data_IF_729659195003
#
_entry.id   IF_729659195003
#
_cell.length_a   1.000
_cell.length_b   1.000
_cell.length_c   1.000
_cell.angle_alpha   90.00
_cell.angle_beta   90.00
_cell.angle_gamma   90.00
#
_symmetry.space_group_name_H-M   'P 1'
#
loop_
_entity.id
_entity.type
_entity.pdbx_description
1 polymer ?
#
# COMPACT_ATOMS: atom_id res chain seq x y z
N UNK A 1 -46.67 8.71 -9.21
CA UNK A 1 -45.79 7.43 -8.77
C UNK A 1 -44.39 7.56 -8.65
N UNK A 2 -43.66 8.41 -7.82
CA UNK A 2 -41.90 8.45 -7.70
C UNK A 2 -41.49 7.30 -7.28
N UNK A 3 -40.89 6.16 -8.22
CA UNK A 3 -39.93 4.89 -8.25
C UNK A 3 -38.80 5.85 -7.33
N UNK A 4 -38.90 5.86 -5.92
CA UNK A 4 -37.50 5.88 -5.17
C UNK A 4 -36.42 4.25 -5.79
N UNK A 5 -35.64 5.22 -6.89
CA UNK A 5 -34.46 4.21 -7.19
C UNK A 5 -33.41 3.56 -5.57
N UNK A 6 -33.84 3.09 -5.49
CA UNK A 6 -33.11 2.53 -4.14
C UNK A 6 -31.27 2.39 -5.00
N UNK A 7 -30.46 3.27 -4.27
CA UNK A 7 -29.11 2.44 -4.26
C UNK A 7 -28.77 1.67 -4.47
N UNK A 8 -28.57 0.55 -5.42
CA UNK A 8 -27.67 -0.76 -5.51
C UNK A 8 -26.70 -0.78 -4.37
N UNK A 9 -27.01 -1.79 -3.32
CA UNK A 9 -26.28 -2.36 -2.50
C UNK A 9 -24.95 -2.50 -2.85
N UNK A 10 -23.83 -2.36 -2.88
CA UNK A 10 -22.34 -2.83 -4.05
C UNK A 10 -22.27 -3.76 -2.80
N UNK A 11 -21.48 -4.88 -3.66
CA UNK A 11 -21.75 -6.28 -3.81
C UNK A 11 -20.91 -6.37 -2.32
N UNK A 12 -21.19 -6.94 -1.31
CA UNK A 12 -20.03 -7.24 0.43
C UNK A 12 -18.32 -7.73 -0.35
N UNK A 13 -18.28 -8.67 -1.40
CA UNK A 13 -17.26 -8.81 -1.93
C UNK A 13 -16.19 -7.84 -2.38
N UNK A 14 -16.83 -6.99 -2.64
CA UNK A 14 -16.05 -5.64 -3.16
C UNK A 14 -15.48 -4.85 -2.24
N UNK A 15 -16.40 -4.74 -1.17
CA UNK A 15 -15.81 -4.32 0.21
C UNK A 15 -14.83 -4.73 0.71
N UNK A 16 -14.61 -6.31 1.02
CA UNK A 16 -13.60 -7.20 1.12
C UNK A 16 -12.51 -6.79 0.11
N UNK A 17 -12.79 -7.04 -1.03
CA UNK A 17 -11.83 -6.68 -2.34
C UNK A 17 -10.91 -5.23 -1.64
N UNK A 18 -11.45 -4.08 -0.92
CA UNK A 18 -11.16 -2.52 -0.89
C UNK A 18 -10.42 -3.10 0.29
N UNK A 19 -10.39 -3.77 1.82
CA UNK A 19 -9.87 -4.45 2.83
C UNK A 19 -8.24 -5.23 2.18
N UNK A 20 -8.52 -5.99 1.63
CA UNK A 20 -7.37 -7.21 1.22
C UNK A 20 -6.43 -6.33 0.55
N UNK A 21 -7.17 -5.83 -0.47
CA UNK A 21 -5.72 -4.90 -1.50
C UNK A 21 -5.22 -3.60 -0.54
N UNK A 22 -5.54 -3.28 0.65
CA UNK A 22 -5.18 -2.22 1.63
C UNK A 22 -4.21 -2.58 2.55
N UNK A 23 -4.48 -3.76 2.65
CA UNK A 23 -4.02 -4.27 4.36
C UNK A 23 -3.08 -5.63 4.34
N UNK A 24 -3.47 -6.40 3.37
CA UNK A 24 -3.25 -7.95 2.97
C UNK A 24 -1.96 -8.11 1.57
N UNK A 25 -2.70 -7.80 0.73
CA UNK A 25 -1.62 -7.91 -0.54
C UNK A 25 -2.19 -6.61 -2.19
N UNK A 26 -1.95 -5.67 -1.36
CA UNK A 26 -2.22 -4.83 -2.84
C UNK A 26 -1.67 -4.95 -4.56
N UNK A 27 -1.00 -5.86 -4.82
CA UNK A 27 -0.10 -6.01 -5.64
C UNK A 27 -0.89 -8.00 -5.96
N UNK A 28 -2.02 -8.23 -6.09
CA UNK A 28 -2.19 -9.69 -6.06
C UNK A 28 -3.11 -9.79 -7.55
N UNK A 29 -2.85 -11.26 -8.40
CA UNK A 29 -3.88 -12.05 -9.15
C UNK A 29 -4.88 -12.34 -8.23
N UNK A 30 -5.99 -12.29 -8.15
CA UNK A 30 -6.87 -12.31 -7.44
C UNK A 30 -7.29 -14.13 -7.59
N UNK A 31 -7.70 -13.83 -8.80
CA UNK A 31 -7.79 -15.61 -9.60
C UNK A 31 -6.58 -16.52 -9.35
N UNK A 32 -6.03 -16.25 -9.87
CA UNK A 32 -4.47 -16.90 -9.58
C UNK A 32 -4.24 -17.64 -7.94
N UNK A 33 -4.20 -16.38 -7.19
CA UNK A 33 -4.30 -16.62 -5.55
C UNK A 33 -5.48 -17.80 -5.14
N UNK A 34 -6.56 -17.30 -5.53
CA UNK A 34 -7.71 -18.12 -5.24
C UNK A 34 -7.60 -19.63 -5.76
N UNK A 35 -7.53 -19.70 -7.06
CA UNK A 35 -7.36 -21.20 -7.83
C UNK A 35 -5.78 -22.52 -7.21
N UNK A 36 -5.04 -21.50 -6.92
CA UNK A 36 -3.46 -22.04 -6.13
C UNK A 36 -3.87 -22.50 -5.32
N UNK A 37 -4.40 -21.68 -4.32
CA UNK A 37 -5.02 -21.40 -2.86
C UNK A 37 -5.91 -22.83 -2.58
N UNK A 38 -7.15 -22.80 -3.55
CA UNK A 38 -7.89 -24.28 -3.58
C UNK A 38 -7.14 -24.95 -3.79
N UNK A 39 -6.34 -25.58 -4.61
CA UNK A 39 -5.53 -26.73 -5.46
C UNK A 39 -4.55 -27.08 -3.61
N UNK A 40 -4.49 -26.06 -3.23
CA UNK A 40 -2.98 -26.07 -2.13
C UNK A 40 -4.22 -26.92 -0.53
N UNK A 41 -5.33 -26.56 -0.31
CA UNK A 41 -6.06 -26.96 0.56
C UNK A 41 -6.64 -28.40 -0.03
N UNK A 42 -7.07 -28.82 -1.14
CA UNK A 42 -7.41 -29.95 -1.32
C UNK A 42 -6.11 -30.80 -1.18
N UNK A 43 -4.88 -30.16 -1.64
CA UNK A 43 -3.69 -31.54 -1.91
C UNK A 43 -4.03 -31.65 0.01
N UNK A 44 -3.65 -30.81 1.03
CA UNK A 44 -3.39 -30.88 2.12
C UNK A 44 -4.82 -32.00 2.89
N UNK A 45 -5.75 -31.32 2.57
CA UNK A 45 -7.21 -32.53 3.17
C UNK A 45 -7.14 -33.99 2.77
N UNK A 46 -6.87 -34.25 1.13
CA UNK A 46 -6.40 -35.64 0.54
C UNK A 46 -4.61 -35.96 1.19
N UNK A 47 -4.39 -35.72 2.07
CA UNK A 47 -2.95 -35.74 2.61
C UNK A 47 -1.95 -36.38 1.56
N UNK A 48 -1.93 -35.50 0.19
CA UNK A 48 -0.75 -35.64 -0.63
C UNK A 48 0.14 -34.76 -0.34
N UNK A 49 -0.04 -33.72 0.86
CA UNK A 49 1.35 -32.55 0.98
C UNK A 49 0.51 -31.92 2.31
N UNK A 50 1.34 -31.14 2.86
CA UNK A 50 1.25 -30.02 4.32
C UNK A 50 1.88 -29.02 4.07
N UNK A 51 1.78 -27.98 5.15
CA UNK A 51 1.88 -27.00 5.00
C UNK A 51 3.40 -26.87 5.10
N UNK A 52 4.28 -27.69 5.25
CA UNK A 52 5.90 -27.81 6.30
C UNK A 52 6.72 -28.21 4.91
N UNK A 53 5.53 -28.69 3.74
CA UNK A 53 6.23 -29.47 2.87
C UNK A 53 6.27 -28.26 1.28
N UNK A 54 5.68 -27.36 1.51
CA UNK A 54 5.31 -26.09 0.58
C UNK A 54 6.66 -25.20 0.35
N UNK A 55 7.05 -25.07 -0.58
CA UNK A 55 8.27 -24.23 -0.77
C UNK A 55 7.61 -22.67 -0.36
N UNK A 56 9.05 -21.93 -0.18
CA UNK A 56 8.73 -20.77 0.74
C UNK A 56 7.58 -19.62 0.10
N UNK A 57 7.80 -19.66 -2.01
CA UNK A 57 6.67 -18.82 -2.50
C UNK A 57 5.38 -19.49 -2.22
N UNK A 58 5.40 -20.72 -2.38
CA UNK A 58 3.78 -21.40 -2.07
C UNK A 58 3.44 -20.97 -0.86
N UNK A 59 4.24 -21.41 0.04
CA UNK A 59 3.76 -20.87 1.42
C UNK A 59 3.13 -19.80 1.80
N UNK A 60 4.02 -18.59 1.07
CA UNK A 60 3.54 -16.90 1.25
C UNK A 60 2.47 -17.01 0.13
N UNK A 61 2.12 -17.28 -0.79
CA UNK A 61 0.77 -17.02 -1.34
C UNK A 61 -0.18 -17.87 -0.74
N UNK A 62 -0.02 -19.18 -0.10
CA UNK A 62 -1.32 -19.65 0.91
C UNK A 62 -1.73 -19.28 1.78
N UNK A 63 -0.40 -18.38 2.48
CA UNK A 63 -1.10 -17.59 3.65
C UNK A 63 -1.65 -16.40 3.72
N UNK A 64 -1.40 -15.33 2.18
CA UNK A 64 -2.18 -14.65 1.55
C UNK A 64 -3.64 -15.26 1.46
N UNK A 65 -3.52 -16.48 0.46
CA UNK A 65 -5.01 -17.22 0.38
C UNK A 65 -5.62 -17.01 1.97
N UNK A 66 -5.23 -17.78 3.60
CA UNK A 66 -6.06 -18.23 4.59
C UNK A 66 -6.21 -16.47 4.92
N UNK A 67 -5.43 -15.45 4.28
CA UNK A 67 -5.64 -14.23 4.98
C UNK A 67 -7.18 -13.17 4.16
N UNK A 68 -6.87 -13.76 3.21
CA UNK A 68 -8.38 -13.42 2.37
C UNK A 68 -9.69 -14.40 2.69
N UNK A 69 -9.76 -15.55 2.71
CA UNK A 69 -10.64 -16.40 3.69
C UNK A 69 -11.05 -15.45 4.99
N UNK A 70 -10.20 -15.33 5.62
CA UNK A 70 -10.57 -14.65 6.76
C UNK A 70 -11.54 -13.58 7.18
N UNK A 71 -11.56 -12.92 5.92
CA UNK A 71 -12.48 -11.39 5.31
C UNK A 71 -13.56 -11.73 5.57
N UNK A 72 -14.48 -13.08 5.28
CA UNK A 72 -15.43 -13.23 5.04
C UNK A 72 -15.66 -14.36 5.23
N UNK A 73 -16.38 -14.78 7.11
CA UNK A 73 -16.56 -16.66 7.26
C UNK A 73 -17.59 -17.54 6.17
N UNK A 74 -17.94 -17.43 4.94
CA UNK A 74 -18.33 -18.27 4.09
C UNK A 74 -17.77 -18.69 3.05
N UNK A 75 -16.65 -16.98 3.06
CA UNK A 75 -15.66 -17.28 1.62
C UNK A 75 -15.17 -18.63 0.95
N UNK A 76 -14.43 -19.47 2.30
CA UNK A 76 -14.34 -21.03 2.22
C UNK A 76 -15.42 -21.88 1.37
N UNK A 77 -16.41 -21.89 1.81
CA UNK A 77 -17.11 -22.89 1.45
C UNK A 77 -17.87 -22.42 0.26
N UNK A 78 -17.85 -21.30 -0.13
CA UNK A 78 -18.40 -20.87 -1.45
C UNK A 78 -17.25 -21.07 -2.43
N UNK A 79 -16.16 -21.09 -2.48
CA UNK A 79 -14.86 -21.19 -2.94
C UNK A 79 -14.66 -22.92 -3.48
N UNK A 80 -15.13 -23.67 -2.42
CA UNK A 80 -15.10 -25.17 -2.08
C UNK A 80 -16.13 -25.61 -2.91
N UNK A 81 -17.40 -25.38 -2.62
CA UNK A 81 -18.65 -25.69 -3.68
C UNK A 81 -19.32 -25.19 -4.40
N UNK A 82 -18.32 -23.90 -4.81
CA UNK A 82 -18.95 -23.08 -5.55
C UNK A 82 -18.34 -23.47 -7.30
N UNK A 83 -19.14 -23.35 -8.59
CA UNK A 83 -19.02 -23.79 -9.74
C UNK A 83 -17.83 -22.94 -10.00
N UNK A 84 -16.77 -23.29 -11.42
CA UNK A 84 -16.45 -22.28 -12.00
C UNK A 84 -16.61 -20.77 -12.14
N UNK A 85 -17.57 -20.59 -12.16
CA UNK A 85 -18.33 -19.57 -12.54
C UNK A 85 -18.00 -18.25 -11.55
N UNK A 86 -19.07 -19.04 -10.52
CA UNK A 86 -19.17 -18.58 -9.04
C UNK A 86 -17.46 -18.27 -8.09
N UNK A 87 -16.82 -19.23 -8.65
CA UNK A 87 -15.23 -18.87 -8.18
C UNK A 87 -14.34 -17.69 -8.97
N UNK A 88 -14.79 -17.75 -10.12
CA UNK A 88 -14.89 -16.58 -11.24
C UNK A 88 -14.94 -15.08 -11.19
N UNK A 89 -16.31 -14.97 -10.46
CA UNK A 89 -17.28 -14.02 -10.02
C UNK A 89 -16.57 -13.48 -8.81
N UNK A 90 -16.25 -14.46 -8.06
CA UNK A 90 -15.66 -13.93 -6.32
C UNK A 90 -14.32 -13.14 -6.66
N UNK A 91 -13.51 -13.59 -7.58
CA UNK A 91 -11.76 -13.72 -7.78
C UNK A 91 -12.37 -12.03 -8.34
N UNK A 92 -13.48 -11.45 -9.49
CA UNK A 92 -13.61 -10.49 -10.05
C UNK A 92 -13.94 -8.83 -9.08
N UNK A 93 -14.82 -9.83 -8.39
CA UNK A 93 -15.26 -8.24 -7.20
C UNK A 93 -14.28 -7.98 -6.20
N UNK A 94 -13.68 -9.51 -5.78
CA UNK A 94 -12.34 -8.77 -5.29
C UNK A 94 -11.27 -8.11 -5.26
N UNK A 95 -10.89 -8.37 -7.13
CA UNK A 95 -10.11 -7.84 -7.65
C UNK A 95 -11.00 -5.78 -8.04
N UNK A 96 -11.68 -6.57 -8.10
CA UNK A 96 -12.98 -4.64 -8.09
C UNK A 96 -12.63 -3.69 -7.38
N UNK A 97 -12.95 -4.41 -5.96
CA UNK A 97 -12.73 -4.09 -4.81
C UNK A 97 -11.74 -3.21 -4.10
N UNK A 98 -10.16 -4.06 -4.43
CA UNK A 98 -8.96 -3.76 -4.51
C UNK A 98 -8.80 -2.54 -5.37
N UNK A 99 -9.17 -2.56 -6.88
CA UNK A 99 -8.51 -1.73 -7.50
C UNK A 99 -9.03 -0.10 -7.54
N UNK A 100 -10.49 -0.34 -7.02
CA UNK A 100 -11.52 0.80 -7.02
C UNK A 100 -10.84 1.36 -5.55
N UNK A 101 -10.69 1.05 -4.46
CA UNK A 101 -9.63 1.24 -3.17
C UNK A 101 -8.57 1.81 -3.53
N UNK A 102 -7.54 1.72 -4.39
CA UNK A 102 -6.26 1.80 -4.62
C UNK A 102 -6.53 3.24 -5.60
N UNK A 103 -7.22 3.26 -6.85
CA UNK A 103 -7.94 4.85 -7.29
C UNK A 103 -8.22 5.43 -6.75
N UNK A 104 -9.31 5.41 -5.60
CA UNK A 104 -9.85 6.34 -4.52
C UNK A 104 -8.62 7.18 -3.77
N UNK A 105 -7.89 5.96 -3.28
CA UNK A 105 -6.50 6.26 -1.97
C UNK A 105 -5.61 7.38 -3.04
N UNK A 106 -5.32 6.93 -4.21
CA UNK A 106 -4.17 7.84 -5.66
C UNK A 106 -4.94 8.83 -5.52
N UNK A 107 -5.89 9.26 -5.98
CA UNK A 107 -6.87 10.55 -6.47
C UNK A 107 -6.76 11.45 -5.21
N UNK A 108 -7.12 10.77 -4.01
CA UNK A 108 -6.82 11.67 -2.40
C UNK A 108 -6.17 11.89 -1.90
N UNK A 109 -4.91 11.19 -1.55
CA UNK A 109 -3.32 11.52 -1.48
C UNK A 109 -2.76 12.44 -2.86
N UNK A 110 -3.07 12.47 -3.70
CA UNK A 110 -2.62 12.97 -4.82
C UNK A 110 -2.57 14.95 -4.45
N UNK A 111 -3.63 15.30 -3.84
CA UNK A 111 -3.71 16.80 -3.46
C UNK A 111 -3.12 16.89 -2.17
N UNK A 112 -3.22 16.15 -1.17
CA UNK A 112 -2.71 16.63 -0.03
C UNK A 112 -1.39 16.05 0.48
N UNK A 113 -0.63 15.42 -0.23
CA UNK A 113 0.63 15.33 -0.84
C UNK A 113 1.32 16.80 -0.70
N UNK A 114 0.75 17.49 -1.22
CA UNK A 114 1.46 19.11 -1.90
C UNK A 114 1.35 19.56 -0.88
N UNK A 115 0.24 19.70 -0.34
CA UNK A 115 0.06 20.32 1.29
C UNK A 115 0.94 20.11 2.52
N UNK A 116 1.21 18.56 2.16
CA UNK A 116 2.15 18.15 3.64
C UNK A 116 3.10 18.42 3.64
N UNK A 117 3.87 18.67 2.50
CA UNK A 117 5.12 18.94 2.20
C UNK A 117 5.11 20.52 1.86
N UNK A 118 4.42 21.04 2.00
CA UNK A 118 4.42 22.70 2.06
C UNK A 118 5.05 23.11 3.51
N UNK A 119 6.47 23.55 3.84
CA UNK A 119 5.94 24.02 4.92
C UNK A 119 5.82 25.50 5.36
N UNK A 120 5.54 25.01 6.92
CA UNK A 120 4.38 25.82 7.38
C UNK A 120 4.51 27.09 7.27
N UNK A 121 3.66 28.12 6.96
CA UNK A 121 3.65 29.48 6.58
C UNK A 121 4.67 29.80 5.21
N UNK A 122 4.74 28.94 4.47
CA UNK A 122 5.78 28.54 3.38
C UNK A 122 5.16 28.55 2.34
N UNK A 123 6.23 28.61 0.56
CA UNK A 123 5.93 28.13 -0.40
C UNK A 123 6.60 27.53 -0.39
N UNK A 124 5.83 26.24 -1.86
CA UNK A 124 7.25 25.95 -2.47
C UNK A 124 7.61 26.31 -3.64
N UNK A 125 8.65 26.28 -3.96
CA UNK A 125 9.40 26.62 -4.67
C UNK A 125 10.53 26.08 -5.92
N UNK A 126 10.16 25.79 -6.77
CA UNK A 126 8.83 26.36 -7.56
C UNK A 126 7.49 25.84 -7.11
N UNK A 127 6.23 26.65 -6.91
CA UNK A 127 4.97 26.16 -6.56
C UNK A 127 4.53 25.22 -7.43
N UNK A 128 3.98 23.95 -6.85
CA UNK A 128 3.25 22.81 -7.07
C UNK A 128 1.85 22.82 -6.83
N UNK A 129 1.20 22.46 -8.17
CA UNK A 129 -0.37 22.09 -8.48
C UNK A 129 -0.53 21.43 -7.98
N UNK A 130 -1.75 21.23 -7.01
CA UNK A 130 -2.07 20.20 -6.00
C UNK A 130 -2.90 18.55 -6.92
N UNK A 131 -3.00 19.36 -8.16
CA UNK A 131 -4.15 18.63 -9.00
C UNK A 131 -3.00 18.04 -10.30
N UNK A 132 -2.04 18.27 -10.63
CA UNK A 132 -1.37 17.74 -11.79
C UNK A 132 0.03 17.73 -11.29
N UNK A 133 0.58 16.32 -11.66
CA UNK A 133 1.96 15.53 -11.43
C UNK A 133 3.32 15.85 -12.38
N UNK A 134 3.23 16.53 -13.06
CA UNK A 134 3.91 16.92 -14.04
C UNK A 134 5.47 17.24 -13.92
N UNK A 135 5.14 18.46 -12.83
CA UNK A 135 6.26 19.21 -12.12
C UNK A 135 6.49 17.96 -11.04
N UNK A 136 6.36 17.57 -10.75
CA UNK A 136 6.78 16.55 -9.37
C UNK A 136 7.86 15.65 -9.65
N UNK A 137 7.85 14.45 -8.71
CA UNK A 137 9.26 13.38 -8.80
C UNK A 137 10.70 14.46 -8.80
N UNK A 138 11.78 13.91 -9.67
CA UNK A 138 13.35 14.53 -9.78
C UNK A 138 13.05 15.97 -10.29
N UNK A 139 11.88 16.37 -11.11
CA UNK A 139 11.75 18.08 -11.72
C UNK A 139 11.91 19.02 -10.49
N UNK A 140 11.37 18.20 -9.58
CA UNK A 140 11.12 19.41 -8.41
C UNK A 140 12.16 19.26 -7.25
N UNK A 141 12.86 20.45 -6.38
CA UNK A 141 13.73 20.54 -5.43
C UNK A 141 13.33 18.94 -4.24
N UNK A 142 12.08 19.94 -3.65
CA UNK A 142 11.52 18.97 -2.29
C UNK A 142 10.91 17.67 -2.80
N UNK A 143 10.02 17.12 -3.54
CA UNK A 143 9.78 15.72 -3.91
C UNK A 143 10.92 15.17 -4.56
N UNK A 144 11.63 15.77 -5.51
CA UNK A 144 12.88 14.70 -5.89
C UNK A 144 13.72 14.39 -4.70
N UNK A 145 14.39 15.82 -3.60
CA UNK A 145 14.67 15.18 -2.20
C UNK A 145 14.13 13.81 -1.74
N UNK A 146 12.55 14.31 -1.30
CA UNK A 146 12.81 13.03 -0.57
C UNK A 146 12.09 11.82 -1.08
N UNK A 147 11.90 11.62 -2.71
CA UNK A 147 12.12 10.31 -3.15
C UNK A 147 13.37 10.10 -3.78
N UNK A 148 14.82 10.68 -3.32
CA UNK A 148 15.71 10.37 -4.08
C UNK A 148 16.17 8.95 -2.73
N UNK A 149 16.83 7.98 -3.49
CA UNK A 149 17.40 7.10 -2.89
C UNK A 149 18.27 7.42 -1.43
N UNK A 150 18.17 6.74 -0.59
CA UNK A 150 18.66 6.81 0.88
C UNK A 150 20.57 6.74 0.20
N UNK A 151 21.21 6.35 -0.67
CA UNK A 151 22.39 5.50 -1.01
C UNK A 151 22.95 6.62 -2.29
N UNK A 152 22.07 7.80 -2.84
CA UNK A 152 22.07 8.75 -3.15
C UNK A 152 22.74 10.14 -3.10
N UNK A 153 23.30 10.83 -3.32
CA UNK A 153 23.31 12.48 -3.16
C UNK A 153 22.49 13.54 -3.57
N UNK A 154 21.36 13.69 -2.93
CA UNK A 154 20.64 14.57 -4.10
C UNK A 154 21.32 16.12 -3.92
N UNK A 155 22.07 16.34 -2.60
CA UNK A 155 22.94 17.66 -2.99
C UNK A 155 23.81 17.42 -4.53
N UNK A 156 23.99 16.52 -4.74
CA UNK A 156 25.41 16.38 -5.84
C UNK A 156 23.93 17.13 -7.15
N UNK A 157 24.44 17.88 -8.23
CA UNK A 157 23.49 18.49 -9.30
C UNK A 157 24.14 17.30 -10.53
N UNK A 158 24.89 16.73 -10.28
CA UNK A 158 25.10 15.52 -11.76
C UNK A 158 23.88 14.44 -10.98
N UNK A 159 24.10 13.91 -10.41
CA UNK A 159 22.70 12.92 -9.94
C UNK A 159 21.06 13.41 -9.93
N UNK A 160 21.08 14.62 -9.53
CA UNK A 160 19.61 15.52 -9.82
C UNK A 160 19.12 15.55 -11.39
N UNK A 161 20.53 15.91 -12.43
CA UNK A 161 19.94 15.65 -13.59
C UNK A 161 19.81 14.44 -14.04
N UNK A 162 20.53 13.19 -13.89
CA UNK A 162 20.35 12.10 -14.21
C UNK A 162 19.21 11.29 -13.49
N UNK A 163 18.55 11.86 -12.91
CA UNK A 163 17.44 11.34 -12.18
C UNK A 163 16.17 11.81 -12.68
N UNK A 164 16.83 13.16 -12.97
CA UNK A 164 15.33 14.16 -13.59
C UNK A 164 15.24 13.60 -15.23
N UNK A 165 16.66 13.50 -15.84
CA UNK A 165 16.40 12.69 -17.46
C UNK A 165 16.32 11.76 -17.79
N UNK A 166 15.83 11.03 -16.30
CA UNK A 166 15.76 9.04 -16.74
C UNK A 166 17.07 8.45 -17.20
N UNK A 167 17.70 8.86 -17.01
CA UNK A 167 19.25 8.43 -17.64
C UNK A 167 19.93 7.63 -16.10
N UNK A 168 19.22 7.87 -14.72
CA UNK A 168 19.74 7.17 -13.35
C UNK A 168 18.04 6.65 -12.98
N UNK A 169 17.56 5.91 -13.07
CA UNK A 169 15.95 5.26 -12.78
C UNK A 169 16.25 4.35 -12.01
N UNK A 170 16.04 4.82 -10.75
CA UNK A 170 16.13 4.02 -9.13
C UNK A 170 15.42 2.81 -9.39
N UNK A 171 15.71 1.36 -8.61
CA UNK A 171 15.25 0.50 -8.81
C UNK A 171 14.04 0.72 -7.72
N UNK A 172 13.44 -0.34 -7.74
CA UNK A 172 12.48 -0.56 -6.35
C UNK A 172 12.63 -0.79 -4.50
N UNK A 173 14.32 -1.47 -5.10
CA UNK A 173 14.22 -1.90 -3.43
C UNK A 173 14.96 -0.44 -3.25
N UNK A 174 15.94 0.28 -3.91
CA UNK A 174 16.81 2.00 -3.97
C UNK A 174 15.32 2.81 -3.19
N UNK A 175 15.74 2.44 -1.31
CA UNK A 175 14.41 2.89 -0.88
C UNK A 175 14.95 4.17 -1.38
N UNK A 176 13.58 5.49 -0.66
CA UNK A 176 13.93 6.78 -0.70
C UNK A 176 13.65 7.30 0.55
N UNK A 177 13.84 8.35 0.37
CA UNK A 177 14.29 9.43 1.79
C UNK A 177 13.06 9.51 3.37
N UNK A 178 11.92 9.80 2.35
CA UNK A 178 11.23 9.97 2.96
C UNK A 178 10.08 8.68 3.24
N UNK A 179 10.73 7.18 3.22
CA UNK A 179 10.49 6.27 4.84
C UNK A 179 10.80 6.62 5.39
N UNK A 180 12.09 7.40 5.72
CA UNK A 180 12.59 7.39 6.85
C UNK A 180 12.15 8.66 7.90
N UNK A 181 11.93 8.34 9.26
CA UNK A 181 11.99 9.61 10.35
C UNK A 181 12.28 11.20 9.94
N UNK A 182 12.00 12.01 9.76
CA UNK A 182 13.13 13.31 9.35
C UNK A 182 13.75 13.20 7.92
N UNK A 183 13.22 12.03 7.66
CA UNK A 183 14.02 11.77 5.82
C UNK A 183 15.25 11.94 6.00
N UNK A 184 16.28 10.99 6.96
CA UNK A 184 17.20 11.10 7.46
C UNK A 184 17.52 9.26 7.61
N UNK A 185 18.66 9.01 6.77
CA UNK A 185 19.36 7.39 6.53
C UNK A 185 20.58 7.26 7.73
N UNK A 186 20.33 6.27 8.46
CA UNK A 186 21.59 6.08 9.31
C UNK A 186 21.94 5.18 8.62
N UNK A 187 23.24 5.46 8.08
CA UNK A 187 24.02 4.30 7.78
C UNK A 187 24.80 2.93 8.44
N UNK A 188 24.44 3.25 10.11
CA UNK A 188 25.48 2.70 10.61
C UNK A 188 24.32 1.63 11.56
N UNK A 189 22.46 2.11 11.27
CA UNK A 189 22.01 1.60 11.78
C UNK A 189 20.65 1.81 10.90
N UNK A 190 20.36 0.97 9.67
CA UNK A 190 19.53 1.26 8.91
C UNK A 190 18.16 1.04 9.29
N UNK A 191 17.69 0.20 10.30
CA UNK A 191 16.17 0.77 11.25
C UNK A 191 15.89 1.68 11.55
N UNK A 192 16.85 2.64 12.08
CA UNK A 192 16.61 4.16 12.67
C UNK A 192 15.71 4.69 12.04
N UNK A 193 14.38 5.03 12.58
CA UNK A 193 13.07 6.09 11.86
C UNK A 193 12.50 4.90 10.39
N UNK A 194 13.07 4.41 10.08
CA UNK A 194 12.70 3.29 8.98
C UNK A 194 11.04 3.02 9.24
N UNK A 195 10.42 3.64 8.19
CA UNK A 195 9.09 3.20 7.91
C UNK A 195 8.33 4.39 9.07
N UNK A 196 8.93 5.15 9.93
CA UNK A 196 8.37 6.28 10.88
C UNK A 196 8.19 7.50 10.23
N UNK A 197 8.12 7.90 8.67
CA UNK A 197 8.14 9.36 8.64
C UNK A 197 6.83 10.20 9.04
N UNK A 198 6.78 11.04 9.39
CA UNK A 198 5.97 12.01 9.27
C UNK A 198 4.33 12.05 8.03
N UNK A 199 5.12 12.15 7.10
CA UNK A 199 4.65 11.79 5.36
C UNK A 199 3.66 10.68 5.07
N UNK A 200 4.02 9.35 6.00
CA UNK A 200 3.77 8.18 5.97
C UNK A 200 2.37 8.29 6.80
N UNK A 201 2.75 8.56 8.40
CA UNK A 201 1.90 8.82 9.36
C UNK A 201 0.22 9.75 8.60
N UNK A 202 0.69 10.50 8.35
CA UNK A 202 0.20 12.06 7.73
C UNK A 202 -1.08 10.48 6.83
N UNK A 203 -0.75 10.18 5.56
CA UNK A 203 -1.17 9.31 4.71
C UNK A 203 -1.56 8.04 5.42
N UNK A 204 -0.96 7.41 6.14
CA UNK A 204 -1.89 6.14 7.21
C UNK A 204 -3.13 6.58 7.21
N UNK A 205 -3.37 7.97 8.30
CA UNK A 205 -4.28 8.32 8.79
C UNK A 205 -5.55 8.98 8.05
N UNK A 206 -5.34 9.64 6.81
CA UNK A 206 -5.52 10.03 5.76
C UNK A 206 -6.79 8.72 4.98
N UNK A 207 -5.80 7.76 5.23
CA UNK A 207 -6.50 6.39 4.19
C UNK A 207 -7.06 5.64 5.03
N UNK A 208 -7.03 5.80 6.49
CA UNK A 208 -7.35 3.94 7.62
C UNK A 208 -8.49 4.73 8.64
N UNK A 209 -8.14 6.43 8.61
CA UNK A 209 -9.07 6.81 9.68
C UNK A 209 -9.76 8.01 8.81
N UNK A 210 -9.62 9.05 8.77
CA UNK A 210 -9.99 10.05 8.63
C UNK A 210 -9.32 10.98 7.38
N UNK A 211 -9.63 11.61 6.61
CA UNK A 211 -9.09 12.96 6.27
C UNK A 211 -8.51 14.01 6.89
N UNK A 212 -9.79 14.32 7.98
CA UNK A 212 -9.95 15.41 9.32
C UNK A 212 -8.99 14.92 10.54
N UNK A 213 -8.46 13.89 10.46
CA UNK A 213 -7.68 13.44 11.19
C UNK A 213 -6.29 13.86 11.49
N UNK A 214 -5.72 13.87 10.11
CA UNK A 214 -4.27 14.79 10.10
C UNK A 214 -4.26 15.94 11.00
N UNK A 215 -4.99 16.84 10.79
CA UNK A 215 -5.13 18.13 11.21
C UNK A 215 -5.79 18.37 12.56
N UNK A 216 -6.53 17.72 13.60
CA UNK A 216 -6.85 17.45 14.31
C UNK A 216 -6.90 16.08 15.72
N UNK A 217 -6.96 16.17 16.71
CA UNK A 217 -7.27 15.32 17.54
C UNK A 217 -8.38 14.40 18.15
N UNK A 218 -9.63 15.29 17.51
CA UNK A 218 -11.22 14.51 17.23
C UNK A 218 -11.56 14.08 16.09
N UNK A 219 -11.67 13.39 16.03
CA UNK A 219 -12.83 12.88 14.88
C UNK A 219 -13.69 12.91 13.80
N UNK A 220 -13.63 13.97 13.66
CA UNK A 220 -14.79 14.98 12.27
C UNK A 220 -15.39 14.06 11.11
N UNK A 221 -15.33 13.05 11.60
CA UNK A 221 -15.87 11.56 10.23
C UNK A 221 -17.40 11.94 10.32
N UNK A 222 -17.53 11.96 8.99
CA UNK A 222 -19.83 12.06 9.06
C UNK A 222 -19.56 9.92 8.39
N UNK A 223 -18.70 9.73 8.26
CA UNK A 223 -18.49 7.85 7.94
C UNK A 223 -17.68 7.05 8.94
N UNK A 224 -17.97 6.13 9.06
CA UNK A 224 -16.95 4.97 9.92
C UNK A 224 -15.81 5.31 8.81
N UNK A 225 -14.39 5.34 9.67
CA UNK A 225 -13.30 4.85 9.17
C UNK A 225 -12.54 3.69 8.08
N UNK A 226 -12.19 3.28 7.71
CA UNK A 226 -11.48 2.20 7.01
C UNK A 226 -11.20 1.22 8.30
N UNK A 227 -10.63 1.54 9.11
CA UNK A 227 -10.37 0.89 10.29
C UNK A 227 -10.83 0.11 10.96
N UNK A 228 -12.18 1.18 11.09
CA UNK A 228 -13.12 1.08 12.17
C UNK A 228 -14.02 -0.15 11.18
N UNK A 229 -14.29 0.24 9.67
CA UNK A 229 -15.38 -0.75 8.79
C UNK A 229 -14.64 -1.87 9.14
N UNK A 230 -13.59 -2.08 9.21
CA UNK A 230 -12.73 -3.79 8.63
C UNK A 230 -12.63 -4.01 10.34
N UNK A 231 -12.92 -3.83 11.38
CA UNK A 231 -12.85 -3.81 13.00
C UNK A 231 -10.95 -3.89 13.11
N UNK A 232 -10.28 -3.25 12.27
CA UNK A 232 -8.76 -3.45 12.42
C UNK A 232 -8.22 -2.94 13.90
N UNK A 233 -7.65 -3.43 14.50
CA UNK A 233 -7.38 -3.21 15.71
C UNK A 233 -5.37 -3.38 16.07
N UNK A 234 -4.79 -3.42 14.74
CA UNK A 234 -3.55 -3.34 14.79
C UNK A 234 -3.38 -3.06 13.15
N UNK A 235 -2.19 -2.36 13.24
CA UNK A 235 -1.04 -2.10 11.97
C UNK A 235 -1.06 -3.39 11.37
N UNK A 236 -0.99 -3.39 9.50
CA UNK A 236 -0.76 -5.08 9.10
C UNK A 236 0.60 -4.84 8.04
N UNK A 237 1.08 -5.49 8.32
CA UNK A 237 2.38 -5.25 7.37
C UNK A 237 2.00 -4.57 5.47
N UNK A 238 1.02 -5.53 4.97
CA UNK A 238 0.65 -5.12 4.02
C UNK A 238 0.61 -3.84 3.83
N UNK A 239 -0.25 -3.28 4.89
CA UNK A 239 -0.80 -2.11 5.33
C UNK A 239 0.16 -0.53 5.34
N UNK A 240 1.15 -1.07 5.60
CA UNK A 240 2.28 -0.21 5.68
C UNK A 240 3.00 -0.10 4.40
N UNK A 241 3.05 -1.23 3.92
CA UNK A 241 3.60 -1.43 2.32
C UNK A 241 2.71 -0.37 1.11
N UNK A 242 1.42 -0.81 1.72
CA UNK A 242 0.62 0.12 0.50
C UNK A 242 0.34 1.49 0.62
N UNK A 243 0.66 2.36 1.94
CA UNK A 243 0.56 3.57 2.22
C UNK A 243 2.04 4.48 1.64
N UNK A 244 2.98 3.14 1.70
CA UNK A 244 4.63 3.62 1.44
C UNK A 244 4.32 3.65 0.05
N UNK A 245 3.81 2.81 -0.74
CA UNK A 245 3.38 2.75 -1.86
C UNK A 245 3.04 3.80 -2.69
N UNK A 246 1.53 4.50 -2.10
CA UNK A 246 0.74 5.22 -2.33
C UNK A 246 1.64 7.14 -2.12
N UNK A 247 2.17 6.85 -0.86
CA UNK A 247 3.14 8.09 -0.71
C UNK A 247 4.31 8.25 -2.15
N UNK A 248 5.11 7.33 -2.35
CA UNK A 248 5.65 7.35 -3.58
C UNK A 248 4.78 7.77 -5.11
N UNK A 249 4.03 7.32 -5.03
CA UNK A 249 3.29 7.42 -6.62
C UNK A 249 2.72 8.88 -6.20
N UNK A 250 2.06 9.50 -5.12
CA UNK A 250 1.73 10.30 -5.02
C UNK A 250 2.85 11.91 -4.90
N UNK A 251 4.12 11.46 -4.46
CA UNK A 251 5.42 12.42 -4.98
C UNK A 251 5.59 12.31 -6.02
N UNK A 252 5.60 10.96 -6.80
CA UNK A 252 6.55 10.94 -8.49
C UNK A 252 5.97 12.15 -9.71
N UNK A 253 6.10 12.21 -10.37
CA UNK A 253 5.58 12.81 -11.72
C UNK A 253 4.90 12.09 -12.42
N UNK A 254 4.59 10.75 -12.61
CA UNK A 254 3.84 9.66 -13.24
C UNK A 254 2.42 9.93 -13.39
N UNK A 255 1.70 10.03 -14.16
CA UNK A 255 0.62 10.30 -14.88
C UNK A 255 -0.51 9.15 -14.17
N UNK A 256 0.16 7.50 -14.37
CA UNK A 256 -0.72 7.03 -14.12
C UNK A 256 -0.20 5.56 -12.90
N UNK A 257 -0.94 5.00 -12.90
CA UNK A 257 -0.05 3.77 -11.50
C UNK A 257 -0.89 2.69 -12.14
N UNK A 258 0.38 2.05 -12.53
CA UNK A 258 0.58 0.66 -13.41
C UNK A 258 1.73 0.02 -12.78
N UNK A 259 1.08 -1.29 -12.88
CA UNK A 259 2.06 -2.41 -12.72
C UNK A 259 3.22 -3.00 -12.65
N UNK A 260 3.40 -2.17 -14.25
CA UNK A 260 4.26 -2.34 -15.23
C UNK A 260 5.13 -1.18 -15.56
N UNK A 261 4.81 -0.32 -14.73
CA UNK A 261 5.38 0.95 -14.86
C UNK A 261 6.84 0.69 -14.45
N UNK A 262 8.40 1.21 -15.10
CA UNK A 262 9.19 0.96 -14.86
C UNK A 262 10.21 2.05 -14.29
N UNK A 263 9.44 2.57 -14.52
CA UNK A 263 9.58 4.70 -13.84
C UNK A 263 9.43 4.84 -12.52
N UNK A 264 8.60 3.91 -12.01
CA UNK A 264 8.06 4.36 -10.52
C UNK A 264 7.70 3.17 -9.77
N UNK A 265 8.41 2.17 -10.99
CA UNK A 265 8.47 0.32 -10.25
C UNK A 265 7.51 -0.22 -9.08
N UNK A 266 6.13 0.21 -8.89
CA UNK A 266 5.43 0.16 -8.00
C UNK A 266 5.21 -0.97 -6.96
N UNK A 267 5.35 -1.81 -7.61
CA UNK A 267 5.10 -3.43 -7.57
C UNK A 267 6.49 -3.74 -6.86
N UNK A 268 7.39 -3.74 -7.37
CA UNK A 268 9.05 -4.12 -6.80
C UNK A 268 9.24 -3.51 -5.32
N UNK A 269 8.75 -2.41 -5.79
CA UNK A 269 9.15 -1.18 -4.05
C UNK A 269 8.17 -2.03 -2.97
N UNK A 270 6.89 -2.00 -3.56
CA UNK A 270 5.99 -2.59 -2.27
C UNK A 270 6.41 -4.02 -2.23
N UNK A 271 6.84 -5.35 -2.95
CA UNK A 271 6.91 -6.31 -2.41
C UNK A 271 8.19 -6.43 -2.01
N UNK A 272 9.47 -5.44 -2.16
CA UNK A 272 10.60 -4.94 -1.43
C UNK A 272 10.53 -4.56 0.12
N UNK A 273 9.57 -3.56 0.63
CA UNK A 273 8.99 -3.05 1.55
C UNK A 273 8.28 -4.58 2.36
N UNK A 274 7.96 -5.38 1.84
CA UNK A 274 6.98 -6.64 2.24
C UNK A 274 7.82 -8.06 2.73
N UNK A 275 9.13 -7.99 1.57
CA UNK A 275 9.81 -8.91 2.33
C UNK A 275 11.00 -8.46 3.21
N UNK A 276 11.36 -7.30 3.49
CA UNK A 276 12.09 -6.84 4.43
C UNK A 276 11.14 -6.92 5.81
N UNK A 277 9.66 -6.60 5.77
CA UNK A 277 8.87 -6.79 6.56
C UNK A 277 7.95 -8.28 7.55
N UNK A 278 8.38 -9.49 6.21
CA UNK A 278 8.18 -10.85 6.72
C UNK A 278 9.55 -11.36 7.31
N UNK A 279 10.93 -10.58 6.71
CA UNK A 279 11.66 -11.42 7.18
C UNK A 279 11.89 -12.03 8.33
N UNK A 280 12.17 -13.25 8.83
CA UNK A 280 12.30 -13.98 9.81
C UNK A 280 13.70 -13.53 11.05
N UNK A 281 14.52 -12.96 10.11
CA UNK A 281 15.96 -12.47 10.77
C UNK A 281 15.66 -10.54 10.96
N UNK A 282 14.37 -10.05 10.86
CA UNK A 282 14.03 -8.87 11.16
C UNK A 282 12.87 -8.60 11.79
N UNK A 283 12.39 -9.84 12.79
CA UNK A 283 11.06 -9.66 13.41
C UNK A 283 11.28 -9.03 14.52
N UNK A 284 12.53 -8.48 15.89
CA UNK A 284 12.20 -7.81 16.16
C UNK A 284 12.15 -6.96 16.33
N UNK A 285 12.55 -5.76 15.24
CA UNK A 285 12.75 -4.95 14.59
C UNK A 285 11.09 -4.30 13.78
N UNK A 286 10.68 -5.69 13.11
CA UNK A 286 9.31 -5.70 12.98
C UNK A 286 8.01 -5.18 14.13
N UNK A 287 8.72 -6.37 14.91
CA UNK A 287 7.80 -6.12 16.04
C UNK A 287 7.26 -4.68 16.92
N UNK A 288 8.65 -3.98 16.94
CA UNK A 288 8.99 -2.59 17.71
C UNK A 288 8.53 -1.58 16.32
N UNK A 289 8.48 -1.69 15.49
CA UNK A 289 7.69 -0.85 14.45
C UNK A 289 6.13 -0.75 14.48
N UNK A 290 5.93 -1.86 14.60
CA UNK A 290 4.35 -2.21 14.49
C UNK A 290 4.00 -1.83 16.01
N UNK A 291 4.22 -2.27 16.64
CA UNK A 291 3.84 -1.31 18.57
C UNK A 291 4.05 -0.49 18.03
N UNK A 292 5.08 0.55 17.60
CA UNK A 292 4.83 1.96 17.80
C UNK A 292 3.57 2.84 16.64
N UNK A 293 3.64 2.13 15.21
CA UNK A 293 2.38 2.15 14.55
C UNK A 293 0.90 2.15 15.23
N UNK A 294 1.00 1.36 15.74
CA UNK A 294 -0.16 1.16 16.78
C UNK A 294 -0.78 2.00 18.26
N UNK A 295 0.33 2.98 18.62
CA UNK A 295 0.38 3.92 19.57
C UNK A 295 0.14 5.28 18.52
N UNK A 296 0.85 5.08 17.32
CA UNK A 296 0.98 6.88 16.24
C UNK A 296 -0.39 7.07 15.95
N UNK A 297 -1.06 6.04 14.96
CA UNK A 297 -2.41 6.27 14.67
C UNK A 297 -3.75 6.17 14.94
#
# INVERSE_FOLDING_TARGET
>A
MNLQVGRAKTDPLVHHGRHFGRTIQAFCRVQSLVQNGLTVTIQIELGRTSEDQLNIGERREYEIYKQLLGLSPMLEERLCTGSPQEIYYISEMITKGSSSARSDDTKSLKSVIVDWITPPNGILSPPLQRHVKTDRGFYHPTTGGLLCPVNLDWGNTKIREELRSGVLVPSGDQWPRFLYQSCEYNPEDPWNGLLQSGLLVSAYKHVFTSPSSVDSREPRATRSCNARLHGMTSTMIGSLAYIATQVRFALSSSPVFSRTDLVTDSEYFYNSVVELLEDPEEQAEVRQLLAWWDRSV
#
